data_IF_331592954480
#
_entry.id   IF_331592954480
#
_cell.length_a   1.000
_cell.length_b   1.000
_cell.length_c   1.000
_cell.angle_alpha   90.00
_cell.angle_beta   90.00
_cell.angle_gamma   90.00
#
_symmetry.space_group_name_H-M   'P 1'
#
loop_
_entity.id
_entity.type
_entity.pdbx_description
1 polymer ?
#
# COMPACT_ATOMS: atom_id res chain seq x y z
N UNK A 1 -29.14 2.62 20.17
CA UNK A 1 -28.44 3.34 19.67
C UNK A 1 -28.67 1.82 18.26
N UNK A 2 -29.60 2.23 17.29
CA UNK A 2 -29.09 1.42 15.52
C UNK A 2 -28.21 2.19 15.26
N UNK A 3 -27.74 1.06 14.74
CA UNK A 3 -26.54 1.40 14.01
C UNK A 3 -27.57 2.08 12.64
N UNK A 4 -26.91 2.73 11.79
CA UNK A 4 -27.29 3.22 10.86
C UNK A 4 -26.99 2.25 9.48
N UNK A 5 -27.50 2.05 8.25
CA UNK A 5 -27.70 0.92 7.56
C UNK A 5 -26.12 1.54 6.82
N UNK A 6 -25.04 0.35 6.91
CA UNK A 6 -24.35 1.08 5.98
C UNK A 6 -24.63 0.45 4.47
N UNK A 7 -24.69 1.43 3.48
CA UNK A 7 -25.16 1.74 2.24
C UNK A 7 -23.96 1.43 1.57
N UNK A 8 -23.52 -0.16 1.14
CA UNK A 8 -22.51 -0.98 -0.11
C UNK A 8 -23.39 -0.88 -1.46
N UNK A 9 -23.48 -0.14 -1.43
CA UNK A 9 -23.36 0.11 -3.15
C UNK A 9 -22.57 -1.32 -3.70
N UNK A 10 -23.94 -2.45 -4.71
CA UNK A 10 -23.28 -3.10 -5.75
C UNK A 10 -22.71 -2.46 -7.42
N UNK A 11 -21.59 -2.74 -7.40
CA UNK A 11 -21.35 -2.30 -8.31
C UNK A 11 -20.50 -3.47 -9.48
N UNK A 12 -20.25 -3.43 -10.69
CA UNK A 12 -20.16 -4.59 -11.61
C UNK A 12 -19.06 -4.29 -13.04
N UNK A 13 -18.06 -4.75 -13.24
CA UNK A 13 -16.78 -4.31 -13.81
C UNK A 13 -17.66 -4.62 -15.41
N UNK A 14 -17.21 -3.75 -16.45
CA UNK A 14 -17.82 -3.62 -17.82
C UNK A 14 -17.00 -3.97 -18.29
N UNK A 15 -15.84 -3.62 -18.11
CA UNK A 15 -14.76 -3.76 -19.00
C UNK A 15 -13.13 -3.53 -18.08
N UNK A 16 -12.10 -4.11 -18.97
CA UNK A 16 -10.85 -3.86 -18.58
C UNK A 16 -10.01 -3.17 -19.73
N UNK A 17 -8.81 -2.75 -19.36
CA UNK A 17 -7.73 -2.09 -19.88
C UNK A 17 -6.40 -2.85 -19.68
N UNK A 18 -5.52 -2.81 -20.65
CA UNK A 18 -4.38 -2.97 -20.58
C UNK A 18 -3.75 -1.80 -21.29
N UNK A 19 -2.47 -0.96 -20.35
CA UNK A 19 -1.76 -0.04 -20.39
C UNK A 19 -0.12 -0.14 -19.65
N UNK A 20 0.90 0.21 -20.82
CA UNK A 20 1.88 0.20 -19.85
C UNK A 20 2.19 1.77 -18.93
N UNK A 21 2.76 1.71 -17.73
CA UNK A 21 2.88 2.39 -16.83
C UNK A 21 4.35 3.16 -17.62
N UNK A 22 4.06 5.03 -17.59
CA UNK A 22 5.70 5.30 -17.72
C UNK A 22 5.75 5.52 -15.96
N UNK A 23 6.99 5.77 -16.76
CA UNK A 23 8.10 6.27 -15.24
C UNK A 23 7.27 7.33 -14.44
N UNK A 24 6.79 8.03 -14.91
CA UNK A 24 6.05 9.85 -14.29
C UNK A 24 4.50 8.98 -13.26
N UNK A 25 3.87 8.19 -14.05
CA UNK A 25 3.27 7.07 -13.46
C UNK A 25 3.30 6.74 -12.23
N UNK A 26 4.51 5.78 -12.54
CA UNK A 26 5.10 5.15 -11.10
C UNK A 26 5.38 5.73 -10.35
N UNK A 27 5.92 6.86 -10.50
CA UNK A 27 6.56 7.88 -9.47
C UNK A 27 5.41 8.58 -8.76
N UNK A 28 4.18 8.94 -9.77
CA UNK A 28 3.26 9.97 -9.00
C UNK A 28 2.48 8.55 -8.17
N UNK A 29 2.19 7.45 -8.47
CA UNK A 29 1.54 6.78 -7.52
C UNK A 29 2.37 5.92 -6.62
N UNK A 30 3.39 6.19 -6.18
CA UNK A 30 4.32 5.81 -5.14
C UNK A 30 4.32 6.18 -4.13
N UNK A 31 3.96 5.72 -2.92
CA UNK A 31 3.19 6.33 -1.51
C UNK A 31 5.16 6.29 -0.56
N UNK A 32 6.23 5.70 -1.40
CA UNK A 32 7.58 6.06 -1.18
C UNK A 32 8.47 5.66 -2.04
N UNK A 33 9.45 5.85 -1.88
CA UNK A 33 11.07 5.35 -2.28
C UNK A 33 11.47 4.80 -1.80
N UNK A 34 12.22 3.28 -2.46
CA UNK A 34 12.76 2.48 -2.02
C UNK A 34 14.19 2.94 -2.08
N UNK A 35 15.20 2.98 -1.18
CA UNK A 35 16.35 3.52 -0.75
C UNK A 35 17.67 2.73 -0.49
N UNK A 36 16.63 1.98 0.68
CA UNK A 36 17.60 0.47 1.39
C UNK A 36 17.22 -1.05 0.68
N UNK A 37 18.45 -1.44 0.08
CA UNK A 37 18.52 -2.80 -0.25
C UNK A 37 18.83 -4.09 0.87
N UNK A 38 18.50 -3.17 2.14
CA UNK A 38 18.27 -4.35 3.26
C UNK A 38 17.09 -4.22 3.69
N UNK A 39 16.77 -5.13 3.84
CA UNK A 39 15.00 -4.75 4.43
C UNK A 39 14.73 -4.99 5.60
N UNK A 40 15.41 -5.79 6.53
CA UNK A 40 15.03 -5.71 8.00
C UNK A 40 16.72 -5.33 8.33
N UNK A 41 16.63 -4.97 10.04
CA UNK A 41 17.27 -4.64 11.15
C UNK A 41 17.85 -6.20 11.72
N UNK A 42 19.12 -6.16 12.52
CA UNK A 42 19.63 -7.26 12.91
C UNK A 42 18.55 -8.26 14.38
N UNK A 43 17.15 -7.03 14.65
CA UNK A 43 16.13 -7.44 15.41
C UNK A 43 15.11 -7.72 14.56
N UNK A 44 15.17 -7.98 13.57
CA UNK A 44 13.79 -8.38 12.45
C UNK A 44 12.86 -7.34 12.44
N UNK A 45 13.35 -6.20 12.58
CA UNK A 45 12.31 -4.88 12.47
C UNK A 45 12.70 -4.44 10.72
N UNK A 46 11.37 -3.74 10.16
CA UNK A 46 11.47 -3.12 8.70
C UNK A 46 12.42 -1.98 8.71
N UNK A 47 13.51 -2.12 8.12
CA UNK A 47 14.61 -1.12 7.59
C UNK A 47 13.57 0.30 7.09
N UNK A 48 13.67 1.68 7.42
CA UNK A 48 13.36 2.54 6.61
C UNK A 48 13.66 2.64 5.07
N UNK A 49 12.75 3.11 4.24
CA UNK A 49 13.64 3.21 3.15
C UNK A 49 13.51 1.64 2.30
N UNK A 50 13.19 0.38 3.25
CA UNK A 50 13.09 -0.72 2.96
C UNK A 50 12.06 -1.44 2.24
N UNK A 51 12.27 -2.98 1.66
CA UNK A 51 10.62 -3.27 0.99
C UNK A 51 9.58 -3.30 1.71
N UNK A 52 9.74 -3.75 3.41
CA UNK A 52 8.86 -3.83 4.32
C UNK A 52 8.80 -2.00 5.22
N UNK A 53 8.93 -1.03 4.08
CA UNK A 53 8.34 0.12 4.82
C UNK A 53 7.11 0.61 5.39
N UNK A 54 6.55 0.80 6.58
CA UNK A 54 5.39 1.01 7.04
C UNK A 54 3.96 2.10 5.64
N UNK A 55 4.95 2.73 5.01
CA UNK A 55 4.39 3.47 3.98
C UNK A 55 3.94 2.39 2.77
N UNK A 56 3.76 1.47 2.44
CA UNK A 56 3.57 0.22 1.98
C UNK A 56 2.47 -0.49 2.27
N UNK A 57 2.39 -0.43 3.49
CA UNK A 57 1.06 -0.81 4.66
C UNK A 57 2.04 -1.53 5.88
N UNK A 58 0.73 -2.16 6.44
CA UNK A 58 1.14 -2.54 8.00
C UNK A 58 1.56 -4.06 7.69
N UNK A 59 2.63 -4.34 8.47
CA UNK A 59 3.14 -6.24 8.05
C UNK A 59 2.39 -6.94 9.12
N UNK A 60 2.55 -5.83 10.12
CA UNK A 60 1.52 -6.64 11.85
C UNK A 60 0.20 -6.77 11.79
N UNK A 61 -0.59 -6.98 12.43
CA UNK A 61 -1.88 -6.82 12.78
C UNK A 61 -2.50 -5.79 13.37
N UNK A 62 -1.22 -5.44 13.73
CA UNK A 62 -1.46 -3.77 15.19
C UNK A 62 -1.10 -2.76 14.62
N UNK A 63 -0.48 -3.00 13.25
CA UNK A 63 0.28 -1.95 13.06
C UNK A 63 -0.58 -0.58 11.79
N UNK A 64 -0.23 0.47 12.03
CA UNK A 64 -1.46 1.50 11.08
C UNK A 64 -0.60 1.85 9.77
N UNK A 65 -1.42 2.14 8.73
CA UNK A 65 -0.82 2.29 7.79
C UNK A 65 -0.10 3.72 7.78
N UNK A 66 1.01 4.41 7.52
CA UNK A 66 1.27 5.57 7.69
C UNK A 66 0.61 6.46 6.42
#
# INVERSE_FOLDING_TARGET
>A
MESSPTFSPSFWMSSVNFLSLSSEEVKRLSVKRLTNPTTFDGLLHPNNGGLYDQALGPTEPHELCL
#
